data_IF_449115690021
#
_entry.id   IF_449115690021
#
_cell.length_a   1.000
_cell.length_b   1.000
_cell.length_c   1.000
_cell.angle_alpha   90.00
_cell.angle_beta   90.00
_cell.angle_gamma   90.00
#
_symmetry.space_group_name_H-M   'P 1'
#
loop_
_entity.id
_entity.type
_entity.pdbx_description
1 polymer ?
#
# COMPACT_ATOMS: atom_id res chain seq x y z
N UNK A 1 15.90 -1.86 49.67
CA UNK A 1 15.17 -1.04 48.61
C UNK A 1 16.59 0.50 47.98
N UNK A 2 17.03 0.91 48.53
CA UNK A 2 17.82 2.29 47.82
C UNK A 2 18.92 1.56 46.99
N UNK A 3 19.81 0.15 47.04
CA UNK A 3 20.59 0.08 46.70
C UNK A 3 20.32 -0.73 45.25
N UNK A 4 18.92 -1.15 45.29
CA UNK A 4 17.84 -1.67 44.14
C UNK A 4 17.59 -0.78 42.58
N UNK A 5 17.34 0.69 43.61
CA UNK A 5 16.87 1.66 42.98
C UNK A 5 17.98 2.47 41.92
N UNK A 6 19.48 2.55 42.74
CA UNK A 6 21.19 3.32 42.33
C UNK A 6 21.07 2.03 41.38
N UNK A 7 21.21 0.55 41.92
CA UNK A 7 21.98 -0.36 40.54
C UNK A 7 20.65 -0.32 39.06
N UNK A 8 19.50 0.03 39.19
CA UNK A 8 18.31 0.05 38.06
C UNK A 8 18.74 0.96 37.34
N UNK A 9 18.59 2.55 37.90
CA UNK A 9 19.30 3.64 37.36
C UNK A 9 20.67 4.04 36.87
N UNK A 10 21.42 3.43 37.23
CA UNK A 10 22.63 2.84 36.71
C UNK A 10 22.80 2.05 35.28
N UNK A 11 22.00 0.83 35.42
CA UNK A 11 21.77 0.34 34.59
C UNK A 11 20.72 0.88 33.86
N UNK A 12 20.30 1.80 33.47
CA UNK A 12 18.99 2.76 32.75
C UNK A 12 20.15 3.90 32.27
N UNK A 13 21.16 4.18 32.84
CA UNK A 13 21.82 5.14 32.41
C UNK A 13 22.88 4.54 31.44
N UNK A 14 23.62 3.58 31.91
CA UNK A 14 24.66 2.70 31.06
C UNK A 14 23.67 2.31 29.75
N UNK A 15 22.69 1.97 29.58
CA UNK A 15 21.63 1.39 28.73
C UNK A 15 21.41 3.05 28.10
N UNK A 16 20.98 3.75 28.63
CA UNK A 16 21.10 4.89 27.30
C UNK A 16 22.11 5.52 26.91
N UNK A 17 23.98 5.42 27.47
CA UNK A 17 24.43 5.48 26.79
C UNK A 17 25.00 5.10 25.71
N UNK A 18 24.82 3.53 26.26
CA UNK A 18 25.04 2.29 24.93
C UNK A 18 24.05 2.60 24.00
N UNK A 19 22.80 3.00 24.08
CA UNK A 19 22.13 3.67 23.09
C UNK A 19 22.83 4.73 21.74
N UNK A 20 23.79 3.68 20.57
CA UNK A 20 24.34 4.60 19.60
C UNK A 20 23.67 6.41 19.91
N UNK A 21 24.69 7.09 19.67
CA UNK A 21 24.25 8.35 19.16
C UNK A 21 23.77 8.53 18.32
N UNK A 22 24.20 7.61 16.84
CA UNK A 22 23.65 7.01 15.60
C UNK A 22 22.67 6.75 15.78
N UNK A 23 21.42 7.88 16.17
CA UNK A 23 20.26 7.69 15.98
C UNK A 23 20.56 7.42 14.47
N UNK A 24 20.42 6.64 13.60
CA UNK A 24 20.67 6.76 12.24
C UNK A 24 19.38 7.17 12.05
N UNK A 25 19.42 8.40 10.57
CA UNK A 25 17.81 8.34 10.26
C UNK A 25 16.79 7.40 9.79
N UNK A 26 15.43 7.80 10.21
CA UNK A 26 14.22 7.09 10.51
C UNK A 26 13.52 7.44 9.10
N UNK A 27 13.06 6.83 8.43
CA UNK A 27 12.01 6.76 7.45
C UNK A 27 10.24 6.15 7.89
N UNK A 28 9.50 6.95 8.50
CA UNK A 28 8.37 6.71 8.63
C UNK A 28 7.28 6.54 7.68
N UNK A 29 7.07 5.44 6.45
CA UNK A 29 6.08 5.42 5.72
C UNK A 29 4.91 5.03 5.68
N UNK A 30 3.93 5.09 5.30
CA UNK A 30 1.95 4.82 5.41
C UNK A 30 2.24 4.42 3.93
N UNK A 31 1.57 3.64 3.30
CA UNK A 31 1.39 2.88 1.85
C UNK A 31 0.47 2.15 1.64
N UNK A 32 -0.39 2.75 0.39
CA UNK A 32 -1.62 2.07 -0.21
C UNK A 32 -1.64 0.46 -0.22
N UNK A 33 -2.15 -0.13 -0.10
CA UNK A 33 -2.10 -1.58 -0.51
C UNK A 33 -1.95 -1.58 -2.06
N UNK A 34 -2.01 -0.85 -2.97
CA UNK A 34 -1.87 -1.02 -4.27
C UNK A 34 -0.36 -0.86 -4.32
N UNK A 35 0.18 -0.32 -3.55
CA UNK A 35 1.51 -0.35 -3.94
C UNK A 35 2.38 -1.26 -3.95
N UNK A 36 3.11 -1.28 -5.28
CA UNK A 36 4.23 -2.87 -5.47
C UNK A 36 5.20 -3.27 -4.04
N UNK A 37 5.17 -4.27 -4.37
CA UNK A 37 6.05 -4.65 -2.88
C UNK A 37 7.65 -5.06 -3.13
N UNK A 38 7.36 -5.11 -4.51
CA UNK A 38 9.10 -4.72 -5.09
C UNK A 38 9.56 -3.30 -4.94
N UNK A 39 8.74 -2.39 -5.36
CA UNK A 39 9.11 -1.15 -5.14
C UNK A 39 9.23 -0.77 -3.76
N UNK A 40 8.69 -1.41 -2.49
CA UNK A 40 8.81 -1.28 -0.97
C UNK A 40 10.18 -1.86 -0.53
N UNK A 41 10.75 -2.87 -1.59
CA UNK A 41 11.96 -3.62 -0.76
C UNK A 41 13.33 -3.38 -1.86
N UNK A 42 13.05 -2.57 -3.23
CA UNK A 42 13.61 -1.52 -3.70
C UNK A 42 14.18 -0.17 -2.74
N UNK A 43 12.94 0.59 -1.95
CA UNK A 43 13.37 1.31 -1.11
C UNK A 43 13.90 1.44 -0.01
N UNK A 44 13.60 -0.09 0.54
CA UNK A 44 14.04 -0.69 1.87
C UNK A 44 15.84 -0.78 1.71
N UNK A 45 16.19 -1.31 0.19
CA UNK A 45 17.41 -1.46 0.35
C UNK A 45 18.06 -0.72 -0.26
N UNK A 46 17.73 0.49 -0.63
CA UNK A 46 17.91 1.85 -0.84
C UNK A 46 18.56 2.83 0.31
N UNK A 47 17.62 2.84 1.33
CA UNK A 47 17.49 2.83 2.63
C UNK A 47 18.60 2.41 3.10
N UNK A 48 18.84 1.28 3.66
CA UNK A 48 19.49 0.59 4.22
C UNK A 48 20.97 0.27 3.81
N UNK A 49 20.84 0.91 2.13
CA UNK A 49 22.42 1.59 2.15
C UNK A 49 23.19 2.32 2.29
N UNK A 50 22.29 3.09 2.66
CA UNK A 50 22.06 5.02 3.28
C UNK A 50 22.56 4.66 5.09
N UNK A 51 22.33 3.84 5.52
CA UNK A 51 22.18 3.59 6.71
C UNK A 51 20.68 4.02 7.86
N UNK A 52 19.83 4.49 6.96
CA UNK A 52 18.21 4.89 6.58
C UNK A 52 17.69 3.83 7.93
N UNK A 53 16.58 3.80 8.87
CA UNK A 53 16.02 2.46 8.98
C UNK A 53 14.59 3.09 8.58
N UNK A 54 13.87 1.67 7.87
CA UNK A 54 12.44 1.76 7.34
C UNK A 54 11.38 1.40 8.46
N UNK A 55 10.69 1.61 8.79
CA UNK A 55 9.27 1.43 9.30
C UNK A 55 8.12 1.85 8.27
N UNK A 56 7.50 0.86 7.52
CA UNK A 56 6.10 1.18 7.00
C UNK A 56 4.80 -0.05 7.05
N UNK A 57 4.02 0.61 6.96
CA UNK A 57 2.51 -0.17 7.14
C UNK A 57 1.61 0.09 6.20
N UNK A 58 0.75 -0.71 5.70
CA UNK A 58 -0.33 0.15 4.96
C UNK A 58 -1.48 0.23 5.74
N UNK A 59 -2.35 1.90 5.58
CA UNK A 59 -3.22 2.54 5.49
C UNK A 59 -4.17 3.24 4.05
N UNK A 60 -5.47 3.16 4.94
CA UNK A 60 -5.99 3.76 4.01
C UNK A 60 -5.60 5.57 3.66
N UNK A 61 -6.59 5.37 2.68
CA UNK A 61 -5.45 7.73 2.66
C UNK A 61 -5.71 8.16 3.60
N UNK A 62 -7.10 8.48 4.35
CA UNK A 62 -7.21 8.89 5.72
C UNK A 62 -6.58 8.33 6.38
N UNK A 63 -6.12 7.61 7.09
CA UNK A 63 -5.11 7.40 8.15
C UNK A 63 -3.84 7.99 7.54
N UNK A 64 -3.34 7.63 6.40
CA UNK A 64 -1.90 7.97 6.03
C UNK A 64 -2.17 9.76 6.07
N UNK A 65 -3.05 10.76 6.13
CA UNK A 65 -2.84 11.84 5.43
C UNK A 65 -3.17 12.36 7.32
N UNK A 66 -3.67 11.49 7.96
CA UNK A 66 -3.64 11.78 9.49
C UNK A 66 -2.55 11.47 9.95
N UNK A 67 -2.06 10.17 9.54
CA UNK A 67 -0.76 10.01 10.39
C UNK A 67 0.59 10.66 9.80
N UNK A 68 0.44 11.64 9.27
CA UNK A 68 1.23 12.50 8.23
C UNK A 68 1.11 13.70 9.23
N UNK A 69 0.00 14.41 9.15
CA UNK A 69 -0.54 15.25 10.39
C UNK A 69 -0.52 15.35 12.12
N UNK A 70 -0.24 14.31 12.20
CA UNK A 70 0.33 13.37 13.63
C UNK A 70 1.73 13.73 13.86
N UNK A 71 2.36 13.67 12.60
CA UNK A 71 4.01 13.25 12.71
C UNK A 71 4.36 12.10 13.01
N UNK A 72 3.14 10.99 12.81
CA UNK A 72 3.32 9.72 13.35
C UNK A 72 4.38 9.42 12.09
N UNK A 73 4.05 9.82 11.10
CA UNK A 73 4.85 9.00 9.43
C UNK A 73 5.54 10.69 8.84
N UNK A 74 6.54 10.23 8.35
CA UNK A 74 6.99 11.65 7.24
C UNK A 74 6.66 11.50 5.70
N UNK A 75 6.32 10.11 5.59
CA UNK A 75 5.64 9.93 3.97
C UNK A 75 4.32 9.21 3.88
N UNK A 76 3.86 9.64 3.12
CA UNK A 76 2.74 8.13 2.44
C UNK A 76 2.89 8.42 1.06
N UNK A 77 2.39 7.24 0.44
CA UNK A 77 1.97 6.61 -0.87
C UNK A 77 0.81 6.67 -0.90
N UNK A 78 0.24 7.49 -1.75
CA UNK A 78 -2.04 6.88 -2.11
C UNK A 78 -2.37 7.10 -3.20
N UNK A 79 -2.97 6.69 -3.61
CA UNK A 79 -3.54 6.75 -4.89
C UNK A 79 -3.95 8.35 -5.15
N UNK A 80 -3.69 8.78 -6.00
CA UNK A 80 -3.95 10.17 -6.47
C UNK A 80 -5.69 10.50 -6.55
N UNK A 81 -5.98 11.53 -6.06
CA UNK A 81 -7.08 12.03 -6.09
C UNK A 81 -7.91 13.26 -6.63
N UNK A 82 -8.96 14.04 -6.84
CA UNK A 82 -8.76 15.36 -6.85
C UNK A 82 -8.75 16.23 -6.04
N UNK A 83 -8.78 15.88 -4.42
CA UNK A 83 -8.05 16.52 -3.60
C UNK A 83 -6.63 16.61 -3.49
N UNK A 84 -5.96 15.77 -4.09
CA UNK A 84 -4.51 16.36 -4.46
C UNK A 84 -3.66 17.47 -4.82
N UNK A 85 -4.51 17.57 -5.21
CA UNK A 85 -4.69 19.19 -6.32
C UNK A 85 -4.92 20.04 -5.29
N UNK A 86 -5.80 19.95 -4.13
CA UNK A 86 -6.01 21.16 -2.62
C UNK A 86 -5.89 21.12 -2.00
N UNK A 87 -4.99 19.66 -1.36
CA UNK A 87 -4.59 19.46 0.12
C UNK A 87 -3.29 20.33 0.34
N UNK A 88 -3.74 20.50 1.92
CA UNK A 88 -2.21 21.24 2.38
C UNK A 88 -0.96 20.76 2.16
N UNK A 89 -0.85 19.29 1.79
CA UNK A 89 -0.02 18.53 1.55
C UNK A 89 1.29 18.81 0.19
N UNK A 90 2.44 18.54 0.59
CA UNK A 90 2.91 18.51 -0.68
C UNK A 90 2.89 17.12 -1.09
N UNK A 91 3.55 17.19 -2.43
CA UNK A 91 3.33 15.77 -3.45
C UNK A 91 4.03 15.55 -4.39
N UNK A 92 4.07 14.40 -4.77
CA UNK A 92 4.89 14.36 -6.63
C UNK A 92 3.97 12.80 -6.78
N UNK A 93 3.73 13.00 -8.14
CA UNK A 93 3.84 11.65 -8.81
C UNK A 93 4.68 11.08 -9.05
N UNK A 94 4.71 9.62 -8.50
CA UNK A 94 5.72 8.36 -8.51
C UNK A 94 5.07 7.42 -9.53
N UNK A 95 4.35 6.88 -9.93
CA UNK A 95 3.81 5.55 -11.44
C UNK A 95 2.64 5.79 -10.96
N UNK A 96 2.12 4.31 -12.10
CA UNK A 96 1.07 3.86 -11.75
C UNK A 96 0.93 2.90 -11.59
N UNK A 97 -0.60 2.20 -11.65
CA UNK A 97 -0.38 0.72 -10.95
C UNK A 97 -1.96 -0.09 -12.02
N UNK A 98 -1.91 -0.60 -12.95
CA UNK A 98 -2.74 -1.31 -13.46
C UNK A 98 -3.83 -2.36 -12.94
N UNK A 99 -4.72 -2.49 -12.71
CA UNK A 99 -5.79 -3.18 -12.26
C UNK A 99 -6.26 -3.82 -12.88
N UNK A 100 -6.78 -5.07 -12.98
CA UNK A 100 -7.30 -5.95 -13.80
C UNK A 100 -8.21 -7.38 -13.04
N UNK A 101 -8.99 -7.42 -13.51
CA UNK A 101 -10.36 -8.65 -13.28
C UNK A 101 -9.57 -10.19 -12.67
N UNK A 102 -9.45 -10.90 -11.98
CA UNK A 102 -9.02 -12.21 -11.41
C UNK A 102 -10.12 -13.04 -10.73
N UNK A 103 -10.62 -13.97 -11.14
CA UNK A 103 -11.31 -15.08 -10.08
C UNK A 103 -10.55 -16.64 -10.51
N UNK A 104 -11.19 -17.49 -9.50
CA UNK A 104 -10.83 -19.07 -9.68
C UNK A 104 -11.48 -19.18 -11.15
N UNK A 105 -11.07 -20.02 -11.65
CA UNK A 105 -11.72 -20.96 -12.99
C UNK A 105 -12.98 -21.14 -12.59
N UNK A 106 -12.97 -22.00 -11.58
CA UNK A 106 -14.28 -22.42 -11.16
C UNK A 106 -15.29 -21.58 -10.64
N UNK A 107 -15.00 -20.02 -10.64
CA UNK A 107 -15.92 -19.34 -10.32
C UNK A 107 -17.04 -18.92 -11.41
N UNK A 108 -16.53 -18.54 -12.47
CA UNK A 108 -17.71 -18.64 -13.50
C UNK A 108 -17.29 -19.57 -15.36
N UNK A 109 -17.60 -20.88 -14.48
CA UNK A 109 -17.32 -21.40 -14.86
C UNK A 109 -18.39 -21.82 -16.36
N UNK A 110 -19.61 -21.65 -16.05
CA UNK A 110 -20.36 -21.31 -16.92
C UNK A 110 -21.12 -20.18 -17.71
N UNK A 111 -20.64 -19.18 -16.84
CA UNK A 111 -20.65 -17.86 -17.91
C UNK A 111 -20.14 -17.72 -19.05
N UNK A 112 -21.17 -17.13 -19.84
CA UNK A 112 -20.37 -16.32 -20.98
C UNK A 112 -19.31 -15.20 -21.00
N UNK A 113 -18.71 -14.80 -21.69
CA UNK A 113 -17.44 -14.35 -21.94
C UNK A 113 -17.80 -12.91 -23.05
N UNK A 114 -17.72 -11.88 -22.86
CA UNK A 114 -16.74 -11.00 -21.61
C UNK A 114 -18.32 -11.55 -20.55
N UNK A 115 -17.36 -11.31 -19.10
CA UNK A 115 -18.40 -11.04 -18.02
C UNK A 115 -19.24 -9.86 -18.04
N UNK A 116 -20.33 -10.17 -17.91
CA UNK A 116 -21.45 -8.26 -17.81
C UNK A 116 -20.92 -7.55 -16.40
N UNK A 117 -21.36 -6.66 -16.00
CA UNK A 117 -21.68 -5.87 -15.15
C UNK A 117 -22.49 -6.93 -14.18
N UNK A 118 -23.39 -7.43 -14.39
CA UNK A 118 -24.32 -8.16 -13.91
C UNK A 118 -24.09 -9.51 -13.01
N UNK A 119 -23.28 -9.70 -13.83
CA UNK A 119 -22.39 -11.34 -13.26
C UNK A 119 -21.32 -10.86 -12.29
N UNK A 120 -20.51 -9.69 -12.78
CA UNK A 120 -19.82 -9.19 -11.36
C UNK A 120 -20.53 -8.50 -10.23
N UNK A 121 -21.80 -8.25 -9.76
CA UNK A 121 -22.43 -7.44 -9.51
C UNK A 121 -23.09 -8.66 -8.31
N UNK A 122 -23.28 -9.91 -8.64
CA UNK A 122 -23.89 -10.89 -7.89
C UNK A 122 -23.12 -11.49 -7.46
N UNK A 123 -22.06 -11.83 -7.70
CA UNK A 123 -20.98 -12.69 -7.06
C UNK A 123 -19.73 -11.96 -6.17
N UNK A 124 -20.00 -12.36 -5.34
CA UNK A 124 -18.70 -11.92 -4.37
C UNK A 124 -17.66 -11.14 -4.62
N UNK A 125 -17.12 -9.64 -4.48
CA UNK A 125 -15.76 -9.34 -4.75
C UNK A 125 -14.77 -8.94 -3.68
N UNK A 126 -13.63 -9.55 -3.91
CA UNK A 126 -12.94 -9.56 -2.93
C UNK A 126 -12.07 -8.07 -3.12
N UNK A 127 -11.92 -7.54 -2.43
CA UNK A 127 -11.54 -5.92 -2.16
C UNK A 127 -10.14 -5.78 -1.17
N UNK A 128 -8.96 -5.26 -1.68
CA UNK A 128 -7.79 -5.37 -1.06
C UNK A 128 -7.83 -4.13 0.05
N UNK A 129 -8.25 -3.66 0.47
CA UNK A 129 -8.59 -2.33 1.35
C UNK A 129 -9.10 -3.04 2.51
N UNK A 130 -9.01 -2.00 3.68
CA UNK A 130 -9.74 -2.25 4.80
C UNK A 130 -11.19 -1.62 4.61
N UNK A 131 -12.42 -2.12 5.36
CA UNK A 131 -13.83 -1.52 5.09
C UNK A 131 -13.74 -0.41 5.71
N UNK A 132 -13.22 0.33 5.49
CA UNK A 132 -14.41 1.93 5.75
C UNK A 132 -14.03 2.81 4.73
N UNK A 133 -14.11 4.26 5.02
CA UNK A 133 -14.38 5.46 5.09
C UNK A 133 -12.80 5.37 3.48
N UNK A 134 -12.77 4.30 3.24
CA UNK A 134 -11.57 4.60 1.98
C UNK A 134 -12.49 5.05 0.40
N UNK A 135 -12.64 6.14 0.37
CA UNK A 135 -13.67 6.44 -1.15
C UNK A 135 -12.66 5.90 -1.96
N UNK A 136 -11.94 5.34 -2.43
CA UNK A 136 -11.43 4.83 -3.21
C UNK A 136 -11.70 3.16 -3.17
N UNK A 137 -11.91 2.37 -2.09
CA UNK A 137 -12.27 1.38 -1.99
C UNK A 137 -13.77 1.15 -2.57
N UNK A 138 -14.76 2.49 -2.30
CA UNK A 138 -15.98 2.34 -2.57
C UNK A 138 -16.06 2.79 -4.36
N UNK A 139 -15.07 3.53 -4.72
CA UNK A 139 -14.84 3.65 -6.05
C UNK A 139 -14.82 2.86 -7.27
N UNK A 140 -14.33 1.39 -6.44
CA UNK A 140 -13.96 0.10 -6.90
C UNK A 140 -14.58 -1.19 -6.95
N UNK A 141 -15.90 -0.76 -5.89
CA UNK A 141 -16.79 -1.34 -5.49
C UNK A 141 -17.82 -2.20 -6.86
N UNK A 142 -18.36 -2.70 -7.13
CA UNK A 142 -18.99 -3.28 -7.95
C UNK A 142 -20.28 -4.34 -7.22
N UNK A 143 -20.03 -4.83 -6.38
CA UNK A 143 -20.73 -6.06 -6.34
C UNK A 143 -21.52 -5.63 -5.02
N UNK A 144 -22.46 -5.87 -4.29
CA UNK A 144 -23.11 -5.50 -3.31
C UNK A 144 -22.83 -6.36 -2.32
N UNK A 145 -21.83 -7.96 -1.94
CA UNK A 145 -21.16 -8.61 -1.52
C UNK A 145 -19.74 -8.27 -1.94
N UNK A 146 -19.07 -7.64 -0.32
CA UNK A 146 -17.46 -7.52 -0.40
C UNK A 146 -16.67 -7.97 0.54
N UNK A 147 -15.50 -8.58 0.48
CA UNK A 147 -15.50 -9.08 1.51
C UNK A 147 -14.28 -8.52 1.42
N UNK A 148 -13.35 -7.32 2.73
CA UNK A 148 -12.08 -6.58 2.76
C UNK A 148 -11.32 -7.41 3.30
N UNK A 149 -10.18 -7.20 2.33
CA UNK A 149 -8.83 -8.16 2.97
C UNK A 149 -7.71 -7.55 2.31
N UNK A 150 -6.85 -6.72 3.45
CA UNK A 150 -5.82 -6.01 2.95
C UNK A 150 -4.09 -6.77 3.21
N UNK A 151 -4.65 -7.73 3.88
CA UNK A 151 -3.27 -8.98 3.74
C UNK A 151 -3.17 -9.83 2.78
N UNK A 152 -2.02 -9.78 1.84
CA UNK A 152 -1.91 -10.52 0.67
C UNK A 152 -2.27 -11.97 0.10
N UNK A 153 -2.28 -12.70 1.38
CA UNK A 153 -1.46 -14.00 1.69
C UNK A 153 -3.58 -15.00 1.78
N UNK A 154 -4.19 -14.18 2.47
CA UNK A 154 -5.33 -14.38 2.91
C UNK A 154 -6.63 -13.66 1.67
N UNK A 155 -5.96 -12.83 0.81
CA UNK A 155 -6.90 -12.31 -0.21
C UNK A 155 -6.89 -13.14 -1.48
N UNK A 156 -5.38 -13.96 -1.72
CA UNK A 156 -4.83 -14.91 -2.78
C UNK A 156 -5.66 -16.52 -2.03
N UNK A 157 -5.47 -16.65 -0.90
CA UNK A 157 -6.51 -18.18 -0.50
C UNK A 157 -7.61 -17.75 -0.93
N UNK A 158 -8.63 -16.82 -0.83
CA UNK A 158 -9.98 -16.73 -0.91
C UNK A 158 -10.15 -16.46 -2.13
N UNK A 159 -9.29 -15.79 -3.43
CA UNK A 159 -9.65 -16.06 -4.29
C UNK A 159 -9.08 -17.64 -5.33
N UNK A 160 -8.27 -18.16 -4.88
CA UNK A 160 -8.34 -19.84 -5.32
C UNK A 160 -9.26 -20.85 -4.67
N UNK A 161 -9.91 -20.14 -3.22
CA UNK A 161 -11.03 -21.16 -3.17
C UNK A 161 -12.29 -20.95 -3.98
N UNK A 162 -12.18 -19.42 -4.64
CA UNK A 162 -13.36 -18.76 -5.71
C UNK A 162 -14.63 -18.94 -4.34
N UNK A 163 -13.99 -18.33 -3.28
CA UNK A 163 -14.83 -17.41 -2.75
C UNK A 163 -15.35 -15.57 -3.14
N UNK A 164 -14.94 -15.47 -4.10
CA UNK A 164 -15.40 -14.60 -4.80
C UNK A 164 -14.41 -13.64 -6.20
N UNK A 165 -14.54 -13.00 -6.62
CA UNK A 165 -13.55 -12.71 -7.62
C UNK A 165 -12.80 -11.03 -7.04
N UNK A 166 -11.59 -10.74 -7.90
CA UNK A 166 -10.70 -9.48 -7.40
C UNK A 166 -10.58 -8.40 -8.48
N UNK A 167 -10.84 -7.13 -8.34
CA UNK A 167 -9.92 -6.24 -8.56
C UNK A 167 -8.61 -5.67 -8.62
N UNK A 168 -7.97 -6.60 -9.26
CA UNK A 168 -6.44 -6.68 -8.42
C UNK A 168 -5.58 -5.81 -9.24
N UNK A 169 -4.04 -4.84 -8.29
CA UNK A 169 -2.67 -4.93 -9.30
C UNK A 169 -2.20 -5.76 -9.82
N UNK A 170 -1.74 -5.83 -11.60
CA UNK A 170 -1.43 -6.66 -12.25
C UNK A 170 0.48 -7.58 -11.10
N UNK A 171 0.43 -6.41 -10.74
CA UNK A 171 2.20 -6.72 -10.17
C UNK A 171 2.01 -7.42 -9.30
N UNK A 172 0.69 -7.94 -8.66
CA UNK A 172 0.88 -9.07 -7.72
C UNK A 172 0.75 -10.69 -8.64
N UNK A 173 0.52 -10.15 -10.33
CA UNK A 173 0.53 -12.00 -10.46
C UNK A 173 -0.95 -12.74 -10.42
N UNK A 174 -1.74 -12.30 -10.17
CA UNK A 174 -2.80 -13.15 -10.01
C UNK A 174 -3.16 -14.58 -10.48
N UNK A 175 -2.72 -14.25 -11.89
CA UNK A 175 -2.83 -15.15 -12.78
C UNK A 175 -1.92 -16.41 -12.73
N UNK A 176 -0.99 -16.09 -11.72
CA UNK A 176 0.42 -17.12 -11.59
C UNK A 176 -0.30 -18.06 -9.73
N UNK A 177 -1.22 -17.67 -9.40
CA UNK A 177 -1.78 -18.28 -8.45
C UNK A 177 -2.67 -19.29 -8.66
N UNK A 178 -2.63 -20.59 -7.85
CA UNK A 178 -3.34 -21.90 -8.31
C UNK A 178 -4.82 -21.52 -8.62
N UNK A 179 -5.04 -21.78 -9.68
CA UNK A 179 -6.66 -22.28 -10.36
C UNK A 179 -7.01 -20.49 -10.82
N UNK A 180 -6.13 -19.95 -10.40
CA UNK A 180 -6.67 -18.35 -10.77
C UNK A 180 -6.43 -17.70 -12.27
N UNK A 181 -7.18 -17.20 -12.58
CA UNK A 181 -6.75 -16.37 -13.83
C UNK A 181 -7.93 -15.22 -14.16
N UNK A 182 -7.27 -14.05 -15.04
CA UNK A 182 -7.83 -12.68 -15.46
C UNK A 182 -9.16 -13.32 -16.31
N UNK A 183 -9.88 -12.65 -16.31
CA UNK A 183 -10.75 -12.75 -16.63
C UNK A 183 -11.37 -11.50 -17.80
N UNK A 184 -11.92 -12.15 -18.78
CA UNK A 184 -12.26 -10.58 -19.90
C UNK A 184 -13.93 -10.65 -19.48
N UNK A 185 -14.24 -8.97 -19.16
CA UNK A 185 -15.25 -8.68 -18.42
C UNK A 185 -15.58 -7.68 -19.97
N UNK A 186 -16.71 -6.72 -20.02
CA UNK A 186 -17.55 -5.63 -20.59
C UNK A 186 -17.50 -4.59 -20.11
N UNK A 187 -16.74 -4.58 -18.92
CA UNK A 187 -16.28 -3.14 -18.17
C UNK A 187 -15.11 -3.27 -17.78
N UNK A 188 -14.33 -1.91 -18.28
CA UNK A 188 -12.80 -2.00 -18.15
C UNK A 188 -12.04 -3.05 -18.82
N UNK A 189 -12.55 -3.24 -20.24
CA UNK A 189 -12.16 -3.87 -21.53
C UNK A 189 -10.64 -3.41 -22.06
N UNK A 190 -10.48 -2.00 -20.94
CA UNK A 190 -9.03 -1.64 -21.92
C UNK A 190 -7.92 -1.52 -20.54
N UNK A 191 -8.41 -2.31 -19.54
CA UNK A 191 -7.65 -2.02 -18.27
C UNK A 191 -8.33 -0.70 -17.35
N UNK A 192 -8.01 -0.20 -16.01
CA UNK A 192 -7.88 0.70 -15.47
C UNK A 192 -6.64 0.66 -14.77
N UNK A 193 -6.24 1.78 -14.92
CA UNK A 193 -5.04 2.09 -13.82
C UNK A 193 -5.05 3.21 -13.06
N UNK A 194 -4.05 3.23 -12.12
CA UNK A 194 -4.50 4.53 -10.81
C UNK A 194 -3.02 4.81 -11.00
N UNK A 195 -2.94 6.00 -10.76
CA UNK A 195 -1.66 7.09 -10.52
C UNK A 195 -1.57 6.88 -8.76
N UNK A 196 -0.17 7.06 -7.82
CA UNK A 196 0.46 6.42 -7.13
C UNK A 196 1.00 7.80 -6.72
N UNK A 197 0.61 8.51 -5.94
CA UNK A 197 1.46 9.98 -5.24
C UNK A 197 2.22 9.62 -4.13
N UNK A 198 3.48 10.02 -3.78
CA UNK A 198 4.35 10.84 -2.41
C UNK A 198 3.41 11.65 -2.67
N UNK A 199 2.98 12.10 -0.33
CA UNK A 199 2.85 13.07 0.03
C UNK A 199 3.98 13.23 1.46
N UNK A 200 3.99 14.52 1.64
CA UNK A 200 4.49 14.71 2.90
C UNK A 200 4.23 16.13 3.18
N UNK A 201 4.22 16.55 4.68
CA UNK A 201 3.78 17.76 5.22
C UNK A 201 4.66 18.84 4.48
N UNK A 202 4.59 20.21 3.95
CA UNK A 202 4.83 21.81 3.65
C UNK A 202 6.45 21.83 4.29
N UNK A 203 7.72 21.47 3.86
CA UNK A 203 8.49 21.70 4.17
C UNK A 203 9.45 21.00 4.96
N UNK A 204 8.89 19.65 4.59
CA UNK A 204 9.65 18.23 5.08
C UNK A 204 10.46 17.91 4.11
N UNK A 205 10.74 18.10 3.15
CA UNK A 205 11.29 18.36 1.61
C UNK A 205 12.67 18.88 1.97
N UNK A 206 12.84 19.81 3.33
CA UNK A 206 13.80 20.85 3.42
C UNK A 206 15.35 19.92 4.16
N UNK A 207 14.89 18.83 4.83
CA UNK A 207 15.58 17.84 5.05
C UNK A 207 16.04 16.62 3.82
N UNK A 208 17.40 16.68 3.81
CA UNK A 208 17.74 16.13 2.89
C UNK A 208 17.37 14.92 2.39
N UNK A 209 17.53 14.12 3.58
CA UNK A 209 16.75 12.49 3.27
C UNK A 209 15.53 12.49 2.78
N UNK A 210 15.02 13.53 3.33
CA UNK A 210 13.35 13.29 2.32
C UNK A 210 13.14 14.12 0.98
N UNK A 211 13.98 15.12 0.37
CA UNK A 211 14.40 15.42 -0.64
C UNK A 211 15.15 14.37 -1.82
N UNK A 212 15.93 13.83 -0.84
CA UNK A 212 16.84 12.56 -1.86
C UNK A 212 15.81 11.55 -2.59
N UNK A 213 14.87 11.15 -1.12
CA UNK A 213 13.66 9.81 -1.73
C UNK A 213 13.14 10.70 -2.56
N UNK A 214 12.83 11.64 -2.12
CA UNK A 214 11.28 12.02 -3.29
C UNK A 214 12.25 11.95 -4.57
N UNK A 215 13.54 12.18 -4.59
CA UNK A 215 14.00 12.58 -6.17
C UNK A 215 14.04 11.18 -6.90
N UNK A 216 14.34 10.35 -6.05
CA UNK A 216 15.04 8.85 -6.22
C UNK A 216 14.06 8.05 -6.71
N UNK A 217 12.93 8.15 -5.88
CA UNK A 217 11.68 7.25 -5.56
C UNK A 217 10.74 6.78 -7.15
N UNK A 218 10.60 8.01 -7.71
CA UNK A 218 10.23 7.90 -9.52
C UNK A 218 11.36 6.83 -10.06
N UNK A 219 12.06 6.80 -10.05
CA UNK A 219 13.52 5.91 -10.83
C UNK A 219 13.01 4.60 -10.70
N UNK A 220 13.19 4.70 -8.85
CA UNK A 220 13.13 3.06 -7.73
C UNK A 220 11.79 2.20 -8.44
N UNK A 221 10.60 3.01 -9.08
CA UNK A 221 9.53 2.85 -9.34
C UNK A 221 9.36 2.25 -10.51
N UNK A 222 9.95 2.51 -11.59
CA UNK A 222 10.44 2.14 -13.21
C UNK A 222 11.40 0.76 -13.16
N UNK A 223 12.61 0.78 -12.61
CA UNK A 223 13.09 -0.70 -12.52
C UNK A 223 12.75 -1.59 -11.52
N UNK A 224 11.78 -1.61 -11.27
CA UNK A 224 10.45 -2.81 -10.82
C UNK A 224 10.17 -3.61 -11.47
#
# INVERSE_FOLDING_TARGET
HAHLLLRQAQAFESFAQTLPQTAGQALRLVYDPFVPREFLCALADNLARRQIRLSCWSASRREAEQALSDGVAEMAICQANNRTLGSEMEWRALGTVDLRFYAADSLFHDAPRPLTLLNLSLTPQLVMHRRSDDQIARRLQISGHTLYMNEITLLRHALEQGRGWGFLPDHLRPGEWQGVSEIATEVGSQGLNVTMVMLWLPGMNKHRMLSDIVHEAPELWQRR
#
